data_IF_279278652451
#
_entry.id   IF_279278652451
#
_cell.length_a   1.000
_cell.length_b   1.000
_cell.length_c   1.000
_cell.angle_alpha   90.00
_cell.angle_beta   90.00
_cell.angle_gamma   90.00
#
_symmetry.space_group_name_H-M   'P 1'
#
loop_
_entity.id
_entity.type
_entity.pdbx_description
1 polymer ?
#
# COMPACT_ATOMS: atom_id res chain seq x y z
N UNK A 1 -10.66 -15.51 -3.36
CA UNK A 1 -10.18 -17.03 -2.66
C UNK A 1 -8.98 -18.21 -2.90
N UNK A 2 -9.07 -18.41 -3.76
CA UNK A 2 -8.21 -19.13 -4.30
C UNK A 2 -6.72 -19.18 -4.15
N UNK A 3 -6.33 -17.88 -4.31
CA UNK A 3 -4.77 -17.32 -4.49
C UNK A 3 -4.48 -17.40 -2.93
N UNK A 4 -5.38 -16.70 -1.74
CA UNK A 4 -5.59 -16.84 -0.72
C UNK A 4 -5.37 -18.02 0.55
N UNK A 5 -6.06 -18.89 -0.21
CA UNK A 5 -5.96 -20.58 0.34
C UNK A 5 -4.87 -21.22 0.00
N UNK A 6 -3.91 -21.01 -1.60
CA UNK A 6 -2.77 -21.10 -2.03
C UNK A 6 -1.87 -20.72 -1.45
N UNK A 7 -2.05 -19.93 -1.24
CA UNK A 7 -0.92 -18.84 -0.39
C UNK A 7 -0.28 -19.26 0.96
N UNK A 8 -1.70 -19.60 1.87
CA UNK A 8 -1.48 -20.33 3.11
C UNK A 8 -0.90 -21.91 2.64
N UNK A 9 -1.33 -22.45 1.92
CA UNK A 9 -0.80 -23.90 1.65
C UNK A 9 0.74 -23.65 1.29
N UNK A 10 0.87 -23.08 0.59
CA UNK A 10 2.63 -22.77 0.22
C UNK A 10 3.17 -22.68 1.74
N UNK A 11 2.76 -21.87 2.59
CA UNK A 11 3.59 -21.62 3.55
C UNK A 11 3.26 -22.65 4.62
N UNK A 12 2.43 -23.46 5.05
CA UNK A 12 2.05 -24.56 5.65
C UNK A 12 3.03 -25.70 5.49
N UNK A 13 3.13 -25.94 3.56
CA UNK A 13 3.81 -26.79 3.19
C UNK A 13 5.42 -26.67 3.32
N UNK A 14 5.76 -25.13 2.96
CA UNK A 14 7.17 -25.01 3.90
C UNK A 14 7.96 -25.19 4.68
N UNK A 15 6.54 -24.99 5.96
CA UNK A 15 6.86 -25.30 7.26
C UNK A 15 7.21 -26.75 7.44
N UNK A 16 6.58 -27.70 6.81
CA UNK A 16 6.09 -28.98 7.21
C UNK A 16 7.63 -29.74 6.69
N UNK A 17 8.16 -28.72 5.84
CA UNK A 17 9.41 -29.54 4.80
C UNK A 17 10.82 -29.54 5.98
N UNK A 18 10.35 -28.76 6.77
CA UNK A 18 11.67 -28.56 7.76
C UNK A 18 11.22 -28.81 9.23
N UNK A 19 10.61 -29.66 9.60
CA UNK A 19 10.00 -30.08 10.64
C UNK A 19 9.70 -31.68 10.80
N UNK A 20 9.85 -32.31 11.54
CA UNK A 20 9.89 -33.68 11.89
C UNK A 20 8.30 -34.39 11.52
N UNK A 21 7.92 -34.87 10.92
CA UNK A 21 6.89 -35.89 10.93
C UNK A 21 5.83 -35.83 12.19
N UNK A 22 6.53 -36.19 13.57
CA UNK A 22 5.85 -36.41 15.15
C UNK A 22 5.08 -35.03 15.32
N UNK A 23 5.43 -33.78 14.66
CA UNK A 23 5.79 -32.51 15.00
C UNK A 23 4.76 -31.91 14.14
N UNK A 24 4.82 -32.15 13.11
CA UNK A 24 3.85 -31.62 11.78
C UNK A 24 2.32 -31.37 12.06
N UNK A 25 1.68 -31.53 13.39
CA UNK A 25 0.22 -31.55 13.60
C UNK A 25 0.48 -29.74 14.44
N UNK A 26 1.16 -29.92 15.19
CA UNK A 26 2.24 -28.49 16.15
C UNK A 26 3.04 -27.17 15.01
N UNK A 27 3.34 -27.83 14.45
CA UNK A 27 3.52 -26.73 13.18
C UNK A 27 2.68 -26.22 12.20
N UNK A 28 1.52 -27.21 11.74
CA UNK A 28 0.33 -26.59 10.64
C UNK A 28 -0.50 -25.59 12.03
N UNK A 29 -0.35 -25.62 13.33
CA UNK A 29 -1.24 -24.89 13.93
C UNK A 29 -0.65 -23.56 14.77
N UNK A 30 0.70 -23.61 14.94
CA UNK A 30 1.58 -22.74 14.54
C UNK A 30 1.29 -22.04 13.68
N UNK A 31 1.58 -22.06 12.47
CA UNK A 31 1.53 -21.48 11.36
C UNK A 31 0.10 -20.27 11.38
N UNK A 32 -1.00 -21.66 11.47
CA UNK A 32 -2.43 -21.10 11.20
C UNK A 32 -2.84 -20.05 12.37
N UNK A 33 -2.14 -19.82 13.58
CA UNK A 33 -2.09 -19.28 14.41
C UNK A 33 -1.76 -17.62 14.12
N UNK A 34 -0.58 -18.26 13.66
CA UNK A 34 0.68 -16.94 13.28
C UNK A 34 -0.34 -15.90 12.02
N UNK A 35 -0.36 -16.63 11.30
CA UNK A 35 -1.53 -15.95 9.94
C UNK A 35 -2.42 -15.24 10.70
N UNK A 36 -2.95 -15.86 11.04
CA UNK A 36 -4.55 -15.43 11.86
C UNK A 36 -4.33 -14.12 13.03
N UNK A 37 -2.77 -13.94 13.40
CA UNK A 37 -2.40 -13.15 14.66
C UNK A 37 -1.97 -11.47 13.48
N UNK A 38 -1.43 -12.13 12.61
CA UNK A 38 -0.91 -11.40 11.28
C UNK A 38 -2.36 -10.52 11.04
N UNK A 39 -3.43 -11.28 10.26
CA UNK A 39 -4.57 -10.46 10.02
C UNK A 39 -5.14 -9.89 10.66
N UNK A 40 -5.89 -10.30 12.40
CA UNK A 40 -5.99 -9.79 13.24
C UNK A 40 -5.23 -8.15 13.77
N UNK A 41 -4.05 -8.19 13.47
CA UNK A 41 -3.36 -6.85 13.11
C UNK A 41 -3.56 -5.92 12.87
N UNK A 42 -4.46 -6.32 12.16
CA UNK A 42 -4.77 -5.34 10.19
C UNK A 42 -6.10 -4.94 10.37
N UNK A 43 -6.04 -3.28 10.45
CA UNK A 43 -7.40 -2.39 10.55
C UNK A 43 -8.61 -2.78 9.55
N UNK A 44 -9.43 -3.35 9.96
CA UNK A 44 -11.23 -3.10 9.29
C UNK A 44 -11.21 -1.99 9.05
N UNK A 45 -11.24 -1.46 7.60
CA UNK A 45 -11.37 -0.44 6.91
C UNK A 45 -12.69 -0.50 6.50
N UNK A 46 -13.80 -1.63 6.39
CA UNK A 46 -14.93 -1.87 6.10
C UNK A 46 -15.75 -2.87 6.61
N UNK A 47 -16.73 -2.16 7.59
CA UNK A 47 -17.20 -2.93 8.32
C UNK A 47 -18.41 -4.00 8.09
N UNK A 48 -18.55 -3.40 6.81
CA UNK A 48 -19.75 -4.83 6.02
C UNK A 48 -19.13 -5.72 5.56
N UNK A 49 -17.44 -5.94 5.49
CA UNK A 49 -17.49 -7.25 5.41
C UNK A 49 -16.88 -8.42 6.15
N UNK A 50 -17.88 -7.47 7.53
CA UNK A 50 -18.25 -8.71 8.29
C UNK A 50 -19.51 -9.64 7.84
N UNK A 51 -20.43 -8.86 7.14
CA UNK A 51 -21.84 -9.29 6.85
C UNK A 51 -21.63 -10.21 5.54
N UNK A 52 -19.99 -9.98 5.09
CA UNK A 52 -19.88 -10.69 3.73
C UNK A 52 -19.16 -11.79 4.28
N UNK A 53 -18.35 -12.24 5.03
CA UNK A 53 -17.34 -13.22 5.79
C UNK A 53 -18.67 -14.18 5.95
N UNK A 54 -19.55 -13.75 6.46
CA UNK A 54 -20.94 -14.66 7.00
C UNK A 54 -21.40 -15.17 6.21
N UNK A 55 -21.67 -15.05 4.93
CA UNK A 55 -22.45 -15.43 3.96
C UNK A 55 -21.23 -15.62 3.23
N UNK A 56 -20.04 -15.59 2.95
CA UNK A 56 -18.72 -16.49 2.51
C UNK A 56 -18.61 -17.97 3.18
N UNK A 57 -18.88 -17.91 4.78
CA UNK A 57 -18.98 -18.88 5.11
C UNK A 57 -19.87 -19.81 5.49
N UNK A 58 -21.37 -19.04 5.18
CA UNK A 58 -22.51 -19.68 5.05
C UNK A 58 -22.50 -20.92 4.03
N UNK A 59 -21.40 -20.28 2.69
CA UNK A 59 -21.62 -21.37 1.27
C UNK A 59 -20.51 -22.12 1.37
N UNK A 60 -19.59 -22.12 2.45
CA UNK A 60 -18.47 -23.01 2.74
C UNK A 60 -18.55 -24.04 1.69
N UNK A 61 -19.80 -25.26 1.59
CA UNK A 61 -19.78 -26.22 0.79
C UNK A 61 -20.25 -26.12 -0.60
N UNK A 62 -20.25 -25.06 -0.77
CA UNK A 62 -21.48 -24.80 -2.63
C UNK A 62 -20.61 -24.40 -2.85
N UNK A 63 -20.55 -25.02 -4.61
CA UNK A 63 -19.92 -24.11 -5.68
C UNK A 63 -20.14 -22.72 -5.74
N UNK A 64 -18.71 -22.29 -6.19
CA UNK A 64 -19.04 -20.86 -6.80
C UNK A 64 -19.72 -20.48 -7.69
N UNK A 65 -20.00 -19.08 -7.61
CA UNK A 65 -21.52 -18.74 -8.80
C UNK A 65 -20.94 -18.68 -9.92
N UNK A 66 -19.99 -18.71 -10.60
CA UNK A 66 -19.50 -19.12 -11.64
C UNK A 66 -19.47 -20.90 -12.33
N UNK A 67 -19.77 -21.66 -11.38
CA UNK A 67 -19.45 -22.65 -11.47
C UNK A 67 -18.05 -23.44 -10.90
N UNK A 68 -17.20 -23.08 -10.30
CA UNK A 68 -15.98 -22.64 -9.70
C UNK A 68 -16.20 -23.81 -8.71
N UNK A 69 -15.12 -23.50 -8.09
CA UNK A 69 -14.34 -25.04 -6.32
C UNK A 69 -15.56 -23.87 -5.67
N UNK A 70 -16.03 -25.06 -4.53
CA UNK A 70 -16.35 -24.70 -3.36
C UNK A 70 -15.16 -24.29 -2.40
N UNK A 71 -15.40 -23.35 -1.55
CA UNK A 71 -14.19 -22.83 -0.25
C UNK A 71 -13.72 -24.40 0.09
N UNK A 72 -14.46 -25.29 0.77
CA UNK A 72 -14.48 -26.44 1.14
C UNK A 72 -13.08 -27.20 0.60
N UNK A 73 -13.78 -27.53 -1.50
CA UNK A 73 -12.70 -28.59 -1.95
C UNK A 73 -11.56 -27.78 -2.32
N UNK A 74 -11.41 -26.19 -2.53
CA UNK A 74 -9.98 -25.45 -2.05
C UNK A 74 -9.27 -25.67 -1.37
N UNK A 75 -9.41 -25.68 0.21
CA UNK A 75 -8.89 -26.00 1.55
C UNK A 75 -8.22 -27.33 1.26
N UNK A 76 -9.27 -28.13 0.91
CA UNK A 76 -8.81 -29.56 1.09
C UNK A 76 -8.09 -29.74 -0.21
N UNK A 77 -7.78 -28.80 -1.20
CA UNK A 77 -7.03 -29.08 -2.67
C UNK A 77 -5.38 -28.22 -2.29
N UNK A 78 -5.61 -27.45 -1.03
CA UNK A 78 -4.63 -26.69 -1.30
C UNK A 78 -3.32 -27.49 0.20
N UNK A 79 -4.59 -28.20 0.99
CA UNK A 79 -3.84 -28.50 2.15
C UNK A 79 -4.03 -29.71 2.17
N UNK A 80 -3.81 -30.25 1.32
CA UNK A 80 -4.04 -32.11 1.13
C UNK A 80 -3.03 -32.75 1.93
N UNK A 81 -1.59 -32.14 1.78
CA UNK A 81 -0.61 -32.47 2.82
C UNK A 81 -0.74 -32.28 4.41
N UNK A 82 -1.90 -31.57 4.95
CA UNK A 82 -1.70 -31.14 6.24
C UNK A 82 -2.43 -31.73 6.73
N UNK A 83 -1.66 -32.27 8.04
CA UNK A 83 -2.85 -32.78 9.08
C UNK A 83 -4.05 -32.22 9.65
N UNK A 84 -5.45 -32.96 9.86
CA UNK A 84 -6.66 -32.33 9.78
C UNK A 84 -6.86 -32.33 11.80
N UNK A 85 -7.86 -31.82 12.20
CA UNK A 85 -7.86 -31.71 13.36
C UNK A 85 -8.95 -30.72 13.84
N UNK A 86 -10.18 -30.91 14.91
CA UNK A 86 -10.90 -30.25 15.09
C UNK A 86 -10.29 -28.43 15.32
N UNK A 87 -9.15 -28.44 16.16
CA UNK A 87 -8.73 -27.65 16.24
C UNK A 87 -7.75 -26.76 14.85
N UNK A 88 -7.38 -27.34 13.84
CA UNK A 88 -6.69 -26.96 12.46
C UNK A 88 -7.90 -26.83 11.44
N UNK A 89 -8.94 -27.39 11.79
CA UNK A 89 -10.18 -26.42 11.15
C UNK A 89 -10.66 -25.62 11.51
N UNK A 90 -10.80 -25.45 12.96
CA UNK A 90 -11.55 -24.34 13.42
C UNK A 90 -10.68 -23.15 13.42
N UNK A 91 -8.81 -23.19 13.36
CA UNK A 91 -8.22 -21.98 12.91
C UNK A 91 -8.21 -21.90 11.37
N UNK A 92 -8.56 -22.96 10.40
CA UNK A 92 -8.64 -22.37 9.25
C UNK A 92 -9.74 -21.64 8.97
N UNK A 93 -11.12 -22.07 9.83
CA UNK A 93 -12.36 -21.71 9.50
C UNK A 93 -11.97 -19.92 9.95
N UNK A 94 -11.31 -19.25 10.97
CA UNK A 94 -11.02 -18.18 11.05
C UNK A 94 -10.28 -17.48 10.29
N UNK A 95 -9.39 -18.08 9.61
CA UNK A 95 -8.29 -17.37 8.88
C UNK A 95 -9.32 -16.66 7.79
N UNK A 96 -10.02 -18.43 7.08
CA UNK A 96 -11.08 -17.54 5.73
C UNK A 96 -11.49 -16.08 6.39
N UNK A 97 -12.70 -15.92 7.49
CA UNK A 97 -13.04 -14.99 7.85
C UNK A 97 -12.42 -13.88 8.12
N UNK A 98 -10.77 -14.29 8.81
CA UNK A 98 -9.88 -12.71 9.15
C UNK A 98 -9.41 -12.45 7.50
N UNK A 99 -9.28 -12.81 6.77
CA UNK A 99 -9.30 -12.62 5.07
C UNK A 99 -9.70 -11.73 4.44
N UNK A 100 -11.12 -12.47 4.87
CA UNK A 100 -12.29 -11.33 3.86
C UNK A 100 -12.74 -9.96 4.84
N UNK A 101 -12.84 -10.03 6.40
CA UNK A 101 -12.89 -8.98 7.32
C UNK A 101 -11.94 -7.92 6.84
N UNK A 102 -10.81 -8.70 7.23
CA UNK A 102 -9.49 -7.28 6.82
C UNK A 102 -9.16 -6.82 5.43
N UNK A 103 -9.92 -7.55 4.47
CA UNK A 103 -9.85 -7.00 2.94
C UNK A 103 -8.83 -6.80 2.01
N UNK A 104 -7.64 -8.03 2.96
CA UNK A 104 -6.18 -7.73 2.40
C UNK A 104 -6.34 -9.08 1.06
N UNK A 105 -5.89 -7.95 -0.05
CA UNK A 105 -6.65 -8.76 -1.47
C UNK A 105 -8.12 -9.61 -1.83
N UNK A 106 -8.72 -9.21 -1.02
CA UNK A 106 -10.03 -9.78 -0.71
C UNK A 106 -11.17 -9.10 -1.47
N UNK A 107 -11.95 -9.02 -2.32
CA UNK A 107 -11.77 -9.94 -3.42
C UNK A 107 -11.18 -10.48 -4.73
N UNK A 108 -10.45 -8.90 -4.41
CA UNK A 108 -9.27 -8.83 -5.79
C UNK A 108 -7.81 -7.97 -4.88
N UNK A 109 -6.57 -8.76 -5.69
CA UNK A 109 -5.50 -7.59 -5.02
C UNK A 109 -5.65 -6.68 -6.16
N UNK A 110 -6.12 -6.36 -6.93
CA UNK A 110 -6.53 -5.25 -8.19
C UNK A 110 -6.90 -3.76 -7.01
N UNK A 111 -6.35 -2.76 -7.30
CA UNK A 111 -6.73 -1.82 -6.92
C UNK A 111 -7.14 -0.54 -7.20
N UNK A 112 -7.82 0.39 -7.31
CA UNK A 112 -8.04 1.61 -7.97
C UNK A 112 -8.61 2.57 -6.77
N UNK A 113 -8.16 4.03 -6.77
CA UNK A 113 -8.24 5.16 -6.17
C UNK A 113 -9.07 5.82 -6.66
N UNK A 114 -10.54 6.70 -6.41
CA UNK A 114 -11.59 7.47 -6.95
C UNK A 114 -11.14 8.69 -5.96
N UNK A 115 -10.71 9.32 -6.04
CA UNK A 115 -10.39 11.14 -5.80
C UNK A 115 -10.99 11.97 -5.75
N UNK A 116 -11.94 12.69 -4.62
CA UNK A 116 -12.82 13.59 -4.96
C UNK A 116 -12.09 14.99 -4.52
N UNK A 117 -12.42 15.90 -5.16
CA UNK A 117 -11.35 17.07 -5.10
C UNK A 117 -12.39 18.46 -5.30
N UNK A 118 -12.18 19.55 -4.55
CA UNK A 118 -13.60 20.79 -4.42
C UNK A 118 -13.56 21.35 -3.01
N UNK A 119 -14.64 21.71 -3.16
CA UNK A 119 -15.81 22.77 -1.53
C UNK A 119 -16.03 21.76 -1.45
N UNK A 120 -16.59 21.14 0.09
CA UNK A 120 -17.54 20.57 0.94
C UNK A 120 -18.56 21.94 1.32
N UNK A 121 -19.64 21.79 1.57
CA UNK A 121 -20.68 22.78 1.69
C UNK A 121 -20.29 23.97 2.95
N UNK A 122 -19.53 23.65 3.60
CA UNK A 122 -19.18 24.17 4.93
C UNK A 122 -17.27 24.69 4.94
N UNK A 123 -16.54 24.75 3.81
CA UNK A 123 -15.18 24.74 3.67
C UNK A 123 -15.17 25.61 3.05
N UNK A 124 -14.36 26.66 3.21
CA UNK A 124 -13.90 27.94 2.54
C UNK A 124 -12.64 27.29 1.81
N UNK A 125 -11.82 26.61 2.36
CA UNK A 125 -10.65 25.59 1.26
C UNK A 125 -10.73 24.36 0.40
N UNK A 126 -10.49 24.31 -0.64
CA UNK A 126 -10.58 23.34 -1.31
C UNK A 126 -10.37 21.97 -0.59
N UNK A 127 -10.76 20.32 -0.41
CA UNK A 127 -10.29 18.97 -0.08
C UNK A 127 -9.95 18.67 -0.76
N UNK A 128 -9.28 17.28 -0.90
CA UNK A 128 -9.54 15.94 -0.96
C UNK A 128 -9.51 14.68 -0.42
N UNK A 129 -10.66 14.14 -0.99
CA UNK A 129 -10.89 13.21 -0.44
C UNK A 129 -10.92 11.47 -0.98
N UNK A 130 -10.61 10.65 -1.11
CA UNK A 130 -9.98 9.74 -1.29
C UNK A 130 -11.07 8.18 -0.87
N UNK A 131 -11.35 7.35 -1.76
CA UNK A 131 -11.92 6.03 -1.77
C UNK A 131 -10.82 4.95 -2.33
N UNK A 132 -10.31 4.09 -1.83
CA UNK A 132 -9.22 2.87 -2.56
C UNK A 132 -10.71 2.11 -2.63
N UNK A 133 -10.73 0.90 -3.84
CA UNK A 133 -11.40 -0.27 -4.06
C UNK A 133 -10.53 -1.15 -4.30
N UNK A 134 -10.93 -1.98 -3.85
CA UNK A 134 -10.12 -3.76 -4.06
C UNK A 134 -10.73 -4.16 -4.57
N UNK A 135 -12.17 -4.46 -4.91
CA UNK A 135 -12.61 -5.52 -5.54
C UNK A 135 -14.64 -5.58 -5.46
N UNK A 136 -15.03 -6.42 -5.82
CA UNK A 136 -17.09 -6.35 -5.37
C UNK A 136 -16.86 -8.10 -5.26
N UNK A 137 -18.03 -8.61 -4.39
CA UNK A 137 -18.48 -9.61 -3.91
C UNK A 137 -20.51 -9.18 -4.00
N UNK A 138 -21.43 -9.81 -5.05
CA UNK A 138 -22.56 -9.62 -4.76
C UNK A 138 -22.46 -7.98 -5.47
N UNK A 139 -23.24 -7.21 -4.70
CA UNK A 139 -23.73 -5.93 -4.69
C UNK A 139 -22.88 -5.26 -4.01
N UNK A 140 -21.84 -5.75 -3.31
CA UNK A 140 -21.00 -4.75 -2.04
C UNK A 140 -19.86 -4.48 -2.86
N UNK A 141 -19.20 -3.53 -2.88
CA UNK A 141 -17.67 -3.28 -3.57
C UNK A 141 -16.46 -2.82 -1.86
N UNK A 142 -16.20 -3.79 -2.07
CA UNK A 142 -15.04 -3.60 -0.76
C UNK A 142 -13.81 -2.53 -0.92
N UNK A 143 -14.04 -1.24 0.05
CA UNK A 143 -13.10 -0.32 0.09
C UNK A 143 -12.75 0.61 1.33
N UNK A 144 -11.76 1.01 1.33
CA UNK A 144 -10.94 1.94 2.73
C UNK A 144 -11.55 3.45 1.95
N UNK A 145 -11.88 4.25 2.79
CA UNK A 145 -12.22 5.28 3.24
C UNK A 145 -10.42 6.14 3.59
N UNK A 146 -9.97 7.49 2.77
CA UNK A 146 -8.86 7.83 3.23
C UNK A 146 -9.41 8.71 4.06
N UNK A 147 -9.06 9.34 5.13
CA UNK A 147 -9.43 11.04 5.63
C UNK A 147 -9.30 12.31 4.71
N UNK A 148 -10.18 13.27 4.29
CA UNK A 148 -9.55 14.15 3.13
C UNK A 148 -8.54 14.52 3.65
N UNK A 149 -7.32 14.50 2.74
CA UNK A 149 -6.83 15.72 2.70
C UNK A 149 -7.00 17.38 2.41
N UNK A 150 -6.45 18.66 3.27
CA UNK A 150 -6.57 19.67 3.31
C UNK A 150 -5.01 20.72 3.09
N UNK A 151 -5.48 21.36 2.30
CA UNK A 151 -4.39 22.69 2.20
C UNK A 151 -3.81 22.99 3.32
N UNK A 152 -2.36 22.81 3.60
CA UNK A 152 -1.53 23.48 4.85
C UNK A 152 -1.12 24.99 4.65
N UNK A 153 -1.09 26.12 5.47
CA UNK A 153 -0.74 27.01 5.70
C UNK A 153 0.84 27.58 5.20
N UNK A 154 1.21 28.21 4.33
CA UNK A 154 2.70 28.72 3.54
C UNK A 154 2.76 29.73 3.80
N UNK A 155 2.73 30.32 4.48
CA UNK A 155 2.79 31.96 4.90
C UNK A 155 1.58 32.32 5.15
N UNK A 156 0.90 33.11 3.84
CA UNK A 156 0.04 33.94 3.82
C UNK A 156 -1.04 33.34 3.17
N UNK A 157 -0.53 31.92 2.64
CA UNK A 157 -1.76 31.06 1.81
C UNK A 157 -1.35 30.26 2.13
N UNK A 158 -2.26 28.99 1.09
CA UNK A 158 -2.93 28.02 1.69
C UNK A 158 -2.08 26.80 0.37
N UNK A 159 -1.47 25.54 0.06
CA UNK A 159 -1.45 25.20 -0.79
C UNK A 159 -0.96 23.62 -0.24
N UNK A 160 -1.88 22.62 -1.19
CA UNK A 160 -1.40 20.97 -1.19
C UNK A 160 -0.88 20.79 -2.66
N UNK A 161 -0.22 20.41 -2.73
CA UNK A 161 0.29 18.98 -4.18
C UNK A 161 -0.17 18.11 -3.56
N UNK A 162 -1.23 17.16 -4.37
CA UNK A 162 -1.41 15.77 -4.11
C UNK A 162 -1.14 15.01 -5.58
N UNK A 163 -0.05 14.60 -6.05
CA UNK A 163 0.48 14.12 -7.37
C UNK A 163 -0.89 12.48 -7.07
N UNK A 164 -1.27 12.00 -7.98
CA UNK A 164 -2.41 11.03 -7.74
C UNK A 164 -1.61 9.42 -9.02
N UNK A 165 -1.86 8.64 -8.81
CA UNK A 165 -1.22 7.28 -9.77
C UNK A 165 -0.08 7.28 -9.86
N UNK A 166 0.90 7.47 -11.62
CA UNK A 166 2.14 6.98 -11.46
C UNK A 166 3.09 8.79 -10.72
N UNK A 167 3.53 9.08 -9.77
CA UNK A 167 4.24 10.29 -9.14
C UNK A 167 5.71 10.15 -9.16
N UNK A 168 6.29 8.92 -9.01
CA UNK A 168 7.78 9.09 -8.80
C UNK A 168 8.52 10.38 -9.15
N UNK A 169 8.78 10.95 -10.94
CA UNK A 169 9.12 12.01 -11.19
C UNK A 169 8.33 13.34 -10.64
N UNK A 170 7.73 13.02 -10.40
CA UNK A 170 7.00 14.68 -9.56
C UNK A 170 6.82 14.64 -8.04
N UNK A 171 7.16 13.66 -7.48
CA UNK A 171 7.36 13.19 -5.82
C UNK A 171 9.20 13.51 -6.13
N UNK A 172 10.08 13.47 -7.11
CA UNK A 172 11.45 13.48 -7.14
C UNK A 172 12.02 15.22 -7.49
N UNK A 173 11.34 15.83 -8.48
CA UNK A 173 11.14 16.77 -8.29
C UNK A 173 10.39 17.98 -7.71
N UNK A 174 9.46 17.53 -6.81
CA UNK A 174 8.75 18.23 -5.73
C UNK A 174 9.84 18.47 -4.01
N UNK A 175 10.52 17.11 -4.11
CA UNK A 175 11.24 16.83 -2.89
C UNK A 175 12.72 16.85 -3.12
N UNK A 176 12.75 16.79 -4.10
CA UNK A 176 14.59 16.48 -4.70
C UNK A 176 15.05 15.75 -4.25
N UNK A 177 14.29 14.57 -3.88
CA UNK A 177 14.87 12.95 -3.64
C UNK A 177 14.45 12.01 -4.40
N UNK A 178 14.94 11.28 -4.72
CA UNK A 178 14.91 10.15 -5.70
C UNK A 178 14.77 8.99 -4.24
N UNK A 179 13.84 8.58 -3.60
CA UNK A 179 13.91 7.97 -2.80
C UNK A 179 14.09 6.29 -2.61
N UNK A 180 13.51 5.51 -4.52
CA UNK A 180 14.33 4.30 -4.22
C UNK A 180 16.14 4.33 -4.18
N UNK A 181 16.83 5.27 -5.13
CA UNK A 181 17.97 6.02 -5.22
C UNK A 181 18.27 5.60 -3.55
N UNK A 182 18.07 6.73 -2.77
CA UNK A 182 17.93 7.24 -1.60
C UNK A 182 18.19 6.02 -0.44
N UNK A 183 17.28 5.14 -0.34
CA UNK A 183 16.75 3.95 0.49
C UNK A 183 18.23 2.69 0.22
N UNK A 184 18.15 2.71 -1.52
CA UNK A 184 19.73 1.78 -1.87
C UNK A 184 20.63 2.35 -1.09
N UNK A 185 21.09 3.53 -1.47
CA UNK A 185 22.28 3.87 -1.07
C UNK A 185 22.61 3.84 0.75
N UNK A 186 21.35 3.97 0.98
CA UNK A 186 21.99 3.98 2.74
C UNK A 186 21.60 2.12 2.88
N UNK A 187 21.11 1.19 2.35
CA UNK A 187 21.34 0.19 2.47
C UNK A 187 22.53 -0.50 1.99
N UNK A 188 23.28 -0.13 1.04
CA UNK A 188 24.61 -0.72 0.85
C UNK A 188 25.64 0.29 1.77
N UNK A 189 25.15 1.43 2.50
CA UNK A 189 26.23 1.82 3.23
C UNK A 189 26.14 1.33 4.47
N UNK A 190 25.11 0.94 5.12
CA UNK A 190 24.73 0.18 5.90
C UNK A 190 25.43 -1.46 6.31
N UNK A 191 25.15 -2.15 4.75
CA UNK A 191 25.81 -3.30 4.84
C UNK A 191 27.01 -3.18 4.85
N UNK A 192 27.82 -2.29 4.20
CA UNK A 192 29.62 -2.16 4.16
C UNK A 192 30.03 -1.88 5.70
N UNK A 193 29.04 -1.25 6.42
CA UNK A 193 29.59 -0.86 8.02
C UNK A 193 29.46 -2.02 8.93
N UNK A 194 27.99 -3.00 8.29
CA UNK A 194 27.51 -4.29 8.91
C UNK A 194 29.20 -5.60 8.46
N UNK A 195 29.80 -5.50 7.32
CA UNK A 195 30.44 -6.34 6.81
C UNK A 195 31.96 -6.32 7.49
N UNK A 196 31.79 -4.54 7.95
CA UNK A 196 33.80 -4.72 8.57
C UNK A 196 33.15 -4.85 10.31
N UNK A 197 31.92 -5.53 10.89
CA UNK A 197 31.99 -5.84 12.02
C UNK A 197 32.19 -7.39 12.06
N UNK A 198 31.82 -8.25 11.47
CA UNK A 198 32.19 -9.57 11.18
C UNK A 198 33.51 -10.22 11.21
N UNK A 199 33.66 -10.73 12.16
CA UNK A 199 35.00 -11.83 12.13
C UNK A 199 34.73 -12.84 12.98
N UNK A 200 35.09 -13.97 11.85
CA UNK A 200 34.56 -15.65 11.79
C UNK A 200 35.35 -16.05 13.16
N UNK A 201 36.29 -15.46 13.92
CA UNK A 201 36.62 -16.30 14.64
C UNK A 201 36.23 -16.01 16.33
N UNK A 202 35.27 -15.06 15.73
CA UNK A 202 34.44 -14.56 17.71
C UNK A 202 34.04 -14.98 18.66
N UNK A 203 34.17 -15.20 19.94
CA UNK A 203 33.40 -15.85 21.03
C UNK A 203 32.27 -16.05 20.92
N UNK A 204 31.58 -17.21 21.31
CA UNK A 204 29.87 -16.75 21.38
C UNK A 204 29.12 -15.59 22.30
N UNK A 205 29.98 -14.93 23.46
CA UNK A 205 29.75 -13.87 24.32
C UNK A 205 29.60 -12.77 23.57
N UNK A 206 30.40 -12.97 22.10
CA UNK A 206 30.10 -11.56 21.11
C UNK A 206 29.51 -11.40 20.34
N UNK A 207 28.98 -13.03 20.01
CA UNK A 207 27.37 -12.82 19.20
C UNK A 207 26.04 -11.85 19.57
N UNK A 208 26.49 -11.74 20.93
CA UNK A 208 25.42 -11.04 21.80
C UNK A 208 25.62 -9.26 20.97
N UNK A 209 26.68 -9.18 21.60
CA UNK A 209 27.23 -7.61 20.87
C UNK A 209 26.93 -7.36 19.32
N UNK A 210 27.42 -8.88 18.55
CA UNK A 210 26.63 -8.29 17.13
C UNK A 210 25.28 -8.21 16.77
N UNK A 211 24.35 -8.86 18.00
CA UNK A 211 22.97 -8.48 17.86
C UNK A 211 22.94 -7.31 18.40
N UNK A 212 22.91 -6.52 19.10
CA UNK A 212 22.62 -5.44 19.61
C UNK A 212 23.78 -4.52 18.47
N UNK A 213 24.98 -4.69 17.66
CA UNK A 213 25.59 -4.16 16.54
C UNK A 213 24.44 -3.87 15.62
N UNK A 214 23.81 -5.09 14.95
CA UNK A 214 22.86 -5.07 14.10
C UNK A 214 21.93 -4.14 14.32
N UNK A 215 21.35 -4.37 15.84
CA UNK A 215 20.34 -3.38 16.00
C UNK A 215 20.45 -1.96 15.80
N UNK A 216 21.77 -1.06 16.49
CA UNK A 216 22.39 0.26 16.31
C UNK A 216 22.79 0.54 14.59
N UNK A 217 23.32 -0.22 13.65
CA UNK A 217 22.95 -0.68 12.74
C UNK A 217 21.77 -0.08 11.65
N UNK A 218 20.43 -1.25 12.07
CA UNK A 218 19.10 -0.83 11.59
C UNK A 218 18.74 0.57 12.16
N UNK A 219 19.01 0.72 13.25
CA UNK A 219 18.37 2.41 13.41
C UNK A 219 19.24 3.54 12.87
N UNK A 220 20.71 3.30 12.90
CA UNK A 220 21.42 3.89 11.83
C UNK A 220 20.96 4.18 10.52
N UNK A 221 20.03 3.05 10.01
CA UNK A 221 19.55 3.32 8.73
C UNK A 221 18.15 4.47 8.48
N UNK A 222 17.61 4.33 9.57
CA UNK A 222 16.07 4.65 9.31
C UNK A 222 16.47 6.52 10.01
N UNK A 223 17.39 6.56 10.81
CA UNK A 223 18.14 7.71 11.69
C UNK A 223 18.33 8.73 9.84
N UNK A 224 19.42 7.96 9.20
CA UNK A 224 19.63 8.76 8.27
C UNK A 224 18.41 8.78 6.88
N UNK A 225 17.59 7.76 6.45
CA UNK A 225 16.37 8.36 6.16
C UNK A 225 15.92 9.11 6.39
N UNK A 226 15.50 9.40 7.74
CA UNK A 226 14.24 10.45 8.99
C UNK A 226 15.72 11.74 8.27
N UNK A 227 16.43 12.05 8.62
CA UNK A 227 17.48 12.87 8.28
C UNK A 227 17.35 13.40 6.58
N UNK A 228 17.45 12.82 5.37
CA UNK A 228 17.69 13.23 4.20
C UNK A 228 15.97 13.65 4.21
N UNK A 229 14.90 12.55 4.61
CA UNK A 229 13.94 13.45 4.31
C UNK A 229 13.12 14.76 4.72
N UNK A 230 13.81 15.01 6.07
CA UNK A 230 13.57 15.86 6.81
C UNK A 230 14.33 17.63 6.13
N UNK A 231 15.87 16.88 5.54
CA UNK A 231 16.54 18.27 4.65
C UNK A 231 15.42 18.46 3.23
N UNK A 232 15.25 17.56 2.65
CA UNK A 232 14.44 17.24 1.91
C UNK A 232 13.11 18.19 1.58
N UNK A 233 12.18 18.05 3.14
CA UNK A 233 11.19 18.79 3.07
C UNK A 233 11.77 20.07 3.15
N UNK A 234 12.79 20.59 3.93
CA UNK A 234 12.57 22.17 4.13
C UNK A 234 13.41 22.85 3.54
N UNK A 235 14.01 21.95 2.11
CA UNK A 235 15.12 22.68 1.51
C UNK A 235 14.00 22.71 -0.50
N UNK A 236 13.45 21.60 -0.25
CA UNK A 236 12.43 21.79 -1.50
C UNK A 236 11.08 21.78 -1.40
N UNK A 237 10.65 20.80 -0.72
CA UNK A 237 9.57 20.63 -0.53
C UNK A 237 8.61 21.63 0.00
N UNK A 238 8.51 22.40 1.24
CA UNK A 238 8.12 23.80 1.95
C UNK A 238 8.47 25.50 1.02
N UNK A 239 9.33 25.06 0.37
CA UNK A 239 9.76 26.26 -0.41
C UNK A 239 8.97 26.20 -1.56
N UNK A 240 8.94 24.96 -2.42
CA UNK A 240 7.90 24.61 -3.01
C UNK A 240 6.33 24.44 -3.07
N UNK A 241 5.79 24.21 -1.94
CA UNK A 241 4.56 24.86 -1.68
C UNK A 241 4.44 25.97 -1.36
N UNK A 242 5.34 26.96 -0.82
CA UNK A 242 5.25 28.51 -0.62
C UNK A 242 5.31 29.12 -2.05
N UNK A 243 6.17 28.74 -3.05
CA UNK A 243 5.77 29.34 -4.10
C UNK A 243 4.33 28.72 -5.15
N UNK A 244 3.69 27.69 -4.94
CA UNK A 244 2.40 27.33 -5.52
C UNK A 244 1.40 28.16 -4.75
N UNK A 245 1.41 28.57 -3.41
CA UNK A 245 1.20 29.23 -2.19
C UNK A 245 0.48 30.64 -3.24
N UNK A 246 1.36 31.33 -3.56
CA UNK A 246 1.29 32.49 -4.13
C UNK A 246 0.70 32.39 -5.46
N UNK A 247 0.58 31.38 -6.18
CA UNK A 247 0.45 31.44 -8.01
C UNK A 247 -0.86 32.04 -8.29
N UNK A 248 -1.19 32.80 -9.30
CA UNK A 248 -2.38 33.19 -9.82
C UNK A 248 -2.97 31.67 -10.65
N UNK A 249 -4.53 31.42 -10.53
CA UNK A 249 -5.34 30.50 -10.58
C UNK A 249 -4.54 29.66 -12.17
N UNK A 250 -4.38 30.65 -12.88
CA UNK A 250 -4.37 30.40 -14.23
C UNK A 250 -2.39 29.41 -14.37
N UNK A 251 -1.76 30.43 -13.92
CA UNK A 251 0.01 29.68 -13.49
C UNK A 251 -0.23 28.06 -12.63
N UNK A 252 -1.15 28.00 -11.78
CA UNK A 252 -1.60 26.95 -10.84
C UNK A 252 -1.91 25.78 -12.21
N UNK A 253 -2.75 26.08 -12.95
CA UNK A 253 -3.43 24.87 -13.89
C UNK A 253 -1.96 24.67 -14.83
N UNK A 254 -1.34 25.33 -15.37
CA UNK A 254 -0.14 25.30 -16.16
C UNK A 254 0.81 24.48 -15.60
N UNK A 255 1.12 24.54 -14.34
CA UNK A 255 2.03 24.22 -13.25
C UNK A 255 1.71 22.84 -13.54
N UNK A 256 0.35 22.37 -13.01
CA UNK A 256 -0.16 20.90 -12.45
C UNK A 256 -0.12 20.04 -14.30
N UNK A 257 -0.67 21.01 -15.48
CA UNK A 257 -0.32 20.23 -16.38
C UNK A 257 1.14 19.62 -16.81
N UNK A 258 1.94 20.79 -16.36
CA UNK A 258 3.55 20.71 -16.65
C UNK A 258 3.86 19.50 -16.07
N UNK A 259 3.47 19.65 -14.60
CA UNK A 259 3.86 18.51 -13.62
C UNK A 259 3.76 17.08 -14.33
N UNK A 260 2.71 16.81 -15.41
CA UNK A 260 1.96 15.56 -15.55
C UNK A 260 3.10 15.41 -17.21
N UNK A 261 3.05 16.29 -17.60
CA UNK A 261 4.11 16.38 -19.08
C UNK A 261 5.25 15.61 -18.76
N UNK A 262 5.85 16.44 -17.52
CA UNK A 262 7.07 15.98 -17.30
C UNK A 262 7.39 14.55 -16.76
N UNK A 263 6.26 14.04 -15.88
CA UNK A 263 6.12 12.43 -15.89
C UNK A 263 5.85 11.52 -17.13
N UNK A 264 5.24 11.81 -17.98
CA UNK A 264 5.24 11.11 -19.19
C UNK A 264 6.26 11.08 -19.91
N UNK A 265 6.93 12.60 -20.14
CA UNK A 265 8.10 12.47 -20.41
C UNK A 265 8.96 11.53 -20.16
N UNK A 266 9.49 11.96 -19.42
CA UNK A 266 10.61 10.46 -18.24
C UNK A 266 9.86 9.08 -18.58
N UNK A 267 8.71 8.77 -18.67
CA UNK A 267 8.18 7.49 -18.76
C UNK A 267 9.04 7.00 -19.91
N UNK A 268 8.69 8.10 -21.07
CA UNK A 268 8.66 7.78 -22.40
C UNK A 268 10.35 7.51 -22.96
N UNK A 269 11.54 8.38 -22.14
CA UNK A 269 12.33 8.42 -22.46
C UNK A 269 13.26 7.31 -21.60
N UNK A 270 12.61 6.34 -20.72
CA UNK A 270 12.29 5.30 -19.63
C UNK A 270 12.70 3.96 -20.30
N UNK A 271 11.47 4.24 -21.58
CA UNK A 271 10.67 3.05 -22.12
C UNK A 271 10.11 2.12 -21.04
N UNK A 272 9.24 3.17 -20.21
CA UNK A 272 8.46 2.22 -19.56
C UNK A 272 7.43 3.01 -19.97
N UNK A 273 6.02 1.78 -19.93
CA UNK A 273 4.44 2.17 -20.19
C UNK A 273 3.81 3.28 -18.75
N UNK A 274 3.21 4.30 -19.31
CA UNK A 274 2.46 5.05 -18.23
C UNK A 274 1.65 4.00 -18.07
N UNK A 275 0.63 4.29 -16.90
CA UNK A 275 -0.50 3.74 -15.92
C UNK A 275 -1.51 4.32 -16.83
N UNK A 276 -1.15 5.54 -16.69
CA UNK A 276 -2.03 6.46 -17.35
C UNK A 276 -1.99 7.75 -18.53
N UNK A 277 -2.68 7.07 -19.64
CA UNK A 277 -2.55 7.75 -20.81
C UNK A 277 -3.35 8.61 -21.19
N UNK A 278 -3.28 9.15 -22.78
CA UNK A 278 -4.08 9.67 -23.51
C UNK A 278 -3.66 11.38 -22.95
N UNK A 279 -4.35 12.21 -23.58
CA UNK A 279 -4.21 13.69 -23.34
C UNK A 279 -4.61 14.58 -22.21
N UNK A 280 -3.56 15.21 -21.93
CA UNK A 280 -3.71 16.00 -20.38
C UNK A 280 -4.77 16.84 -20.91
N UNK A 281 -5.72 16.91 -19.80
CA UNK A 281 -6.96 17.83 -19.49
C UNK A 281 -6.21 18.57 -18.57
N UNK A 282 -6.92 19.76 -18.33
CA UNK A 282 -6.66 20.82 -16.98
C UNK A 282 -8.04 21.45 -16.55
N UNK A 283 -8.27 21.29 -15.63
CA UNK A 283 -9.41 21.52 -15.02
C UNK A 283 -9.08 22.16 -13.89
N UNK A 284 -9.90 23.48 -13.44
CA UNK A 284 -10.12 24.53 -12.21
C UNK A 284 -10.97 24.48 -10.93
N UNK A 285 -11.23 24.40 -10.19
CA UNK A 285 -12.54 24.52 -9.44
C UNK A 285 -12.43 25.72 -8.13
N UNK A 286 -13.10 26.23 -8.08
CA UNK A 286 -13.60 27.53 -7.35
C UNK A 286 -14.67 27.70 -6.31
N UNK A 287 -14.94 28.15 -5.40
CA UNK A 287 -15.83 28.21 -4.71
C UNK A 287 -16.79 29.36 -5.71
N UNK A 288 -16.63 30.38 -6.50
CA UNK A 288 -17.35 31.23 -6.89
C UNK A 288 -17.68 30.51 -8.26
N UNK A 289 -16.82 30.23 -8.57
CA UNK A 289 -17.18 29.76 -10.48
C UNK A 289 -17.47 28.24 -10.63
N UNK A 290 -17.75 27.74 -9.55
CA UNK A 290 -17.06 26.00 -9.54
C UNK A 290 -16.13 25.39 -10.79
N UNK A 291 -16.09 24.20 -10.85
CA UNK A 291 -15.39 23.17 -12.22
C UNK A 291 -15.33 24.34 -13.48
N UNK A 292 -13.96 24.58 -14.28
CA UNK A 292 -14.05 24.69 -15.75
C UNK A 292 -12.75 24.55 -15.80
N UNK A 293 -13.01 24.02 -17.27
CA UNK A 293 -11.76 23.69 -18.42
C UNK A 293 -10.49 24.28 -18.48
N UNK A 294 -9.43 24.37 -18.64
CA UNK A 294 -8.54 25.36 -18.60
C UNK A 294 -7.69 24.74 -20.18
N UNK A 295 -7.94 23.32 -20.09
CA UNK A 295 -7.30 22.65 -21.38
C UNK A 295 -8.11 21.45 -21.60
N UNK A 296 -8.58 21.33 -22.36
CA UNK A 296 -9.47 19.85 -22.94
C UNK A 296 -9.71 19.31 -24.46
N UNK A 297 -8.92 18.36 -25.23
CA UNK A 297 -9.09 17.65 -26.06
C UNK A 297 -10.38 18.09 -26.81
N UNK A 298 -11.30 18.04 -26.23
CA UNK A 298 -12.90 18.02 -26.03
C UNK A 298 -13.70 19.40 -26.86
N UNK A 299 -12.99 20.42 -26.36
CA UNK A 299 -12.59 21.87 -27.03
C UNK A 299 -12.32 22.24 -27.79
N UNK A 300 -12.56 22.01 -29.36
CA UNK A 300 -12.13 23.01 -29.99
C UNK A 300 -13.09 24.16 -30.60
#
# INVERSE_FOLDING_TARGET
MEWIVKGLGDSIQKHLQAVHETDAHAAVLDELRNANQELESLENHDPRLQDLADAVLGSWGEPGTDGGPSIASLIDHSLADAPRSPEIDREIHRFIRLSVEGGYGFPSSARTTVTFVGYGQSQMFPSAASVELFGAVGSHVARTLSPPVYAEAHGSSFSLILPLAQRDVIDQLLTGLNTPMTAHAADVTVERLGATHVDPERPPEAQLDLIEDLGVVASLRDEMLADQIQVSRERYLEPTQAAVAGMPLGSLAETAGALIAMQNLALDIRGQLPTVGGNIDVGTVTLSAGFDWVSHKGRS
#
